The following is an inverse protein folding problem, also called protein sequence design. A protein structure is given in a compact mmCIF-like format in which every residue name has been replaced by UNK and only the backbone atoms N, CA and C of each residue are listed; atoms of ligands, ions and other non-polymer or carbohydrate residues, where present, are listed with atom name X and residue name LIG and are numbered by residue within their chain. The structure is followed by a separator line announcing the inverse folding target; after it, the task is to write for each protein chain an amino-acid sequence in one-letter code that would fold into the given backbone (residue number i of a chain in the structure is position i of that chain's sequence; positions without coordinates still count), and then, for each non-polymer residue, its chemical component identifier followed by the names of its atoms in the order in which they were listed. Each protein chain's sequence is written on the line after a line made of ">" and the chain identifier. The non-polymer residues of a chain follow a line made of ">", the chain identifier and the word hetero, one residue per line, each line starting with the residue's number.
data_IF_716881775721
#
_entry.id   IF_716881775721
#
_cell.length_a   1.000
_cell.length_b   1.000
_cell.length_c   1.000
_cell.angle_alpha   90.00
_cell.angle_beta   90.00
_cell.angle_gamma   90.00
#
_symmetry.space_group_name_H-M   'P 1'
#
loop_
_entity.id
_entity.type
_entity.pdbx_description
1 polymer ?
#
# COMPACT_ATOMS: atom_id res chain seq x y z
N UNK A 1 0.92 19.56 -7.27
CA UNK A 1 0.70 18.54 -7.63
C UNK A 1 1.75 17.55 -7.36
N UNK A 2 1.27 15.94 -6.31
CA UNK A 2 2.06 14.81 -6.99
C UNK A 2 1.16 13.90 -7.65
N UNK A 3 1.69 13.89 -8.66
CA UNK A 3 1.75 12.55 -9.90
C UNK A 3 2.07 11.32 -9.97
N UNK A 4 1.19 10.17 -10.69
CA UNK A 4 2.32 8.90 -10.99
C UNK A 4 1.91 8.54 -12.37
N UNK A 5 2.78 8.37 -13.20
CA UNK A 5 2.53 7.96 -14.60
C UNK A 5 2.94 6.71 -14.01
N UNK A 6 1.99 5.59 -15.30
CA UNK A 6 2.04 4.28 -15.05
C UNK A 6 2.19 3.76 -16.11
N UNK A 7 3.36 3.00 -16.26
CA UNK A 7 3.87 2.45 -17.45
C UNK A 7 2.92 0.96 -17.80
N UNK A 8 2.88 -0.12 -18.30
CA UNK A 8 2.36 -0.97 -18.78
C UNK A 8 3.48 -2.62 -18.24
N UNK A 9 3.24 -3.01 -18.10
CA UNK A 9 4.08 -4.40 -18.10
C UNK A 9 3.63 -5.19 -19.65
N UNK A 10 5.18 -5.80 -19.79
CA UNK A 10 5.55 -6.44 -21.04
C UNK A 10 5.27 -8.07 -20.85
N UNK A 11 5.47 -8.71 -21.86
CA UNK A 11 5.09 -10.25 -21.83
C UNK A 11 3.70 -10.56 -21.25
N UNK A 12 2.47 -9.86 -21.16
CA UNK A 12 1.83 -10.35 -20.20
C UNK A 12 0.95 -11.75 -20.40
N UNK A 13 0.91 -12.33 -21.40
CA UNK A 13 0.54 -13.86 -21.54
C UNK A 13 1.83 -14.74 -20.93
N UNK A 14 3.01 -14.24 -20.70
CA UNK A 14 3.76 -14.97 -20.06
C UNK A 14 4.10 -15.31 -18.70
N UNK A 15 3.40 -13.97 -18.52
CA UNK A 15 3.39 -13.72 -16.89
C UNK A 15 2.40 -14.17 -16.27
N UNK A 16 1.02 -14.04 -17.05
CA UNK A 16 -0.15 -15.36 -16.63
C UNK A 16 0.10 -16.92 -16.65
N UNK A 17 1.14 -17.14 -17.61
CA UNK A 17 1.95 -18.74 -17.54
C UNK A 17 2.83 -18.74 -16.37
N UNK A 18 3.72 -18.24 -16.23
CA UNK A 18 4.00 -18.06 -15.22
C UNK A 18 3.39 -17.90 -13.82
N UNK A 19 2.78 -17.33 -13.80
CA UNK A 19 1.63 -17.09 -12.11
C UNK A 19 1.23 -18.67 -12.10
N UNK A 20 0.56 -19.67 -13.17
CA UNK A 20 -0.01 -20.64 -13.21
C UNK A 20 1.05 -22.05 -12.62
N UNK A 21 2.22 -21.64 -13.31
CA UNK A 21 3.00 -22.38 -12.47
C UNK A 21 3.41 -22.53 -11.69
N UNK A 22 3.93 -20.89 -10.68
CA UNK A 22 3.89 -20.66 -9.18
C UNK A 22 3.21 -20.98 -8.06
N UNK A 23 1.68 -21.29 -9.03
CA UNK A 23 0.71 -21.57 -7.76
C UNK A 23 0.54 -23.15 -8.05
N UNK A 24 0.80 -23.42 -8.87
CA UNK A 24 0.85 -25.32 -9.11
C UNK A 24 2.00 -26.48 -8.31
N UNK A 25 1.46 -27.29 -7.07
CA UNK A 25 2.36 -27.81 -6.64
C UNK A 25 2.99 -28.63 -6.97
N UNK A 26 2.29 -29.30 -8.60
CA UNK A 26 3.47 -30.20 -9.28
C UNK A 26 4.31 -29.26 -10.48
N UNK A 27 4.20 -28.14 -10.52
CA UNK A 27 5.02 -27.10 -11.25
C UNK A 27 6.49 -27.45 -10.52
N UNK A 28 7.75 -27.92 -11.23
CA UNK A 28 9.25 -27.40 -10.96
C UNK A 28 9.32 -25.85 -10.11
N UNK A 29 8.28 -25.16 -10.80
CA UNK A 29 8.19 -23.46 -10.41
C UNK A 29 7.11 -23.26 -9.05
N UNK A 30 7.07 -24.14 -8.53
CA UNK A 30 5.98 -23.99 -7.16
C UNK A 30 7.05 -23.03 -6.36
N UNK A 31 6.50 -22.25 -5.58
CA UNK A 31 6.55 -21.23 -5.14
C UNK A 31 7.92 -20.69 -5.29
N UNK A 32 8.63 -20.33 -6.42
CA UNK A 32 10.10 -19.94 -6.79
C UNK A 32 9.56 -18.65 -7.32
N UNK A 33 9.39 -17.86 -6.56
CA UNK A 33 9.08 -16.33 -7.03
C UNK A 33 10.41 -15.45 -7.39
N UNK A 34 10.05 -14.71 -8.35
CA UNK A 34 11.06 -14.18 -8.78
C UNK A 34 11.61 -12.46 -7.84
N UNK A 35 12.50 -12.45 -7.84
CA UNK A 35 13.19 -10.87 -6.95
C UNK A 35 12.66 -9.94 -8.53
N UNK A 36 12.25 -8.96 -7.48
CA UNK A 36 12.22 -7.54 -8.07
C UNK A 36 13.26 -7.14 -9.68
N UNK A 37 13.86 -7.31 -9.47
CA UNK A 37 15.35 -7.42 -10.69
C UNK A 37 15.01 -8.33 -11.93
N UNK A 38 14.73 -9.55 -11.56
CA UNK A 38 14.31 -10.65 -12.53
C UNK A 38 12.98 -10.04 -12.85
N UNK A 39 12.01 -9.24 -12.14
CA UNK A 39 10.49 -9.46 -12.63
C UNK A 39 10.68 -7.87 -13.81
N UNK A 40 11.80 -7.00 -13.22
CA UNK A 40 11.59 -6.15 -14.27
C UNK A 40 12.70 -6.51 -15.76
N UNK A 41 13.33 -7.07 -15.33
CA UNK A 41 13.83 -7.82 -16.51
C UNK A 41 12.65 -8.49 -17.93
N UNK A 42 12.46 -9.14 -17.34
CA UNK A 42 10.84 -9.87 -17.92
C UNK A 42 10.01 -9.46 -18.50
N UNK A 43 9.28 -8.57 -17.63
CA UNK A 43 8.13 -7.81 -17.81
C UNK A 43 8.02 -6.47 -17.24
N UNK A 44 8.85 -6.04 -16.50
CA UNK A 44 9.07 -4.51 -16.20
C UNK A 44 9.28 -3.80 -17.75
N UNK A 45 8.70 -2.46 -17.38
CA UNK A 45 9.18 -1.45 -19.15
C UNK A 45 10.43 -1.28 -19.58
N UNK A 46 11.00 -1.50 -20.84
CA UNK A 46 12.14 -1.51 -21.22
C UNK A 46 13.10 0.43 -20.38
N UNK A 47 14.24 -0.08 -20.46
CA UNK A 47 14.90 1.13 -19.92
C UNK A 47 14.86 2.35 -20.76
N UNK A 48 14.37 2.06 -22.18
CA UNK A 48 14.26 3.00 -23.11
C UNK A 48 13.13 3.76 -23.16
N UNK A 49 12.12 2.81 -22.75
CA UNK A 49 10.62 3.59 -23.05
C UNK A 49 10.49 4.38 -21.08
N UNK A 50 11.05 3.79 -20.23
CA UNK A 50 10.80 4.63 -18.88
C UNK A 50 11.79 5.80 -18.66
N UNK A 51 13.31 6.20 -19.79
CA UNK A 51 13.98 6.98 -19.52
C UNK A 51 13.00 7.94 -20.52
N UNK A 52 12.41 7.53 -21.34
CA UNK A 52 11.61 8.15 -22.80
C UNK A 52 10.29 9.23 -21.59
N UNK A 53 10.05 8.26 -21.00
CA UNK A 53 8.91 8.75 -19.85
C UNK A 53 9.43 9.76 -19.10
N UNK A 54 10.74 9.62 -18.50
CA UNK A 54 11.58 10.77 -17.70
C UNK A 54 11.69 11.89 -18.14
N UNK A 55 12.04 11.92 -19.16
CA UNK A 55 12.41 12.58 -20.56
C UNK A 55 11.53 13.86 -20.63
N UNK A 56 10.05 13.07 -20.70
CA UNK A 56 8.76 13.39 -21.07
C UNK A 56 8.88 14.88 -19.69
N UNK A 57 8.83 14.10 -18.55
CA UNK A 57 8.06 14.66 -17.53
C UNK A 57 9.10 16.16 -17.38
N UNK A 58 10.69 15.54 -17.73
CA UNK A 58 11.28 16.78 -17.24
C UNK A 58 11.29 18.08 -18.34
N UNK A 59 11.13 17.43 -19.70
CA UNK A 59 10.51 18.64 -20.82
C UNK A 59 9.64 19.27 -20.76
N UNK A 60 8.65 18.96 -19.87
CA UNK A 60 7.30 19.60 -19.50
C UNK A 60 7.48 20.38 -18.51
N UNK A 61 8.49 20.31 -17.73
CA UNK A 61 8.67 21.19 -16.39
C UNK A 61 8.03 20.55 -15.26
N UNK A 62 8.03 19.13 -14.92
CA UNK A 62 7.97 18.32 -14.07
C UNK A 62 9.11 17.96 -13.21
N UNK A 63 9.05 18.13 -11.86
CA UNK A 63 10.35 17.62 -11.04
C UNK A 63 9.87 15.62 -10.79
N UNK A 64 10.96 14.89 -11.55
CA UNK A 64 10.56 13.53 -10.86
C UNK A 64 11.59 13.26 -10.04
N UNK A 65 10.64 12.75 -9.02
CA UNK A 65 10.46 12.48 -7.50
C UNK A 65 11.11 11.38 -7.39
N UNK A 66 10.77 10.42 -7.70
CA UNK A 66 10.64 8.85 -7.31
C UNK A 66 10.86 8.35 -8.39
N UNK A 67 12.02 6.86 -8.73
CA UNK A 67 12.29 6.00 -10.20
C UNK A 67 11.88 4.73 -9.44
N UNK A 68 10.72 3.92 -9.17
CA UNK A 68 11.10 2.96 -8.40
C UNK A 68 11.56 1.82 -9.45
N UNK A 69 12.91 0.69 -8.70
CA UNK A 69 13.41 -0.73 -9.59
C UNK A 69 12.99 -1.08 -10.52
N UNK A 70 11.09 -0.96 -9.95
CA UNK A 70 10.86 -2.25 -10.82
C UNK A 70 10.15 -1.28 -12.51
N UNK A 71 10.43 -0.01 -12.41
CA UNK A 71 10.39 0.93 -13.72
C UNK A 71 8.61 0.62 -14.20
N UNK A 72 7.68 0.65 -13.55
CA UNK A 72 6.61 0.52 -13.27
C UNK A 72 5.52 2.08 -13.29
N UNK A 73 6.46 2.75 -12.05
CA UNK A 73 5.91 4.04 -11.65
C UNK A 73 6.82 5.26 -12.44
N UNK A 74 6.93 6.59 -12.84
CA UNK A 74 7.63 7.73 -12.41
C UNK A 74 6.83 8.62 -11.91
N UNK A 75 7.07 8.92 -10.79
CA UNK A 75 7.05 9.89 -9.41
C UNK A 75 7.01 10.97 -10.10
N UNK A 76 6.28 12.17 -10.15
CA UNK A 76 6.32 13.53 -10.65
C UNK A 76 5.70 14.56 -9.97
N UNK A 77 6.21 15.94 -9.34
CA UNK A 77 5.76 17.02 -8.89
C UNK A 77 6.10 18.53 -10.00
N UNK A 78 4.60 18.87 -9.77
CA UNK A 78 4.39 20.07 -10.55
C UNK A 78 2.91 20.67 -10.40
N UNK A 79 3.07 21.98 -11.09
CA UNK A 79 1.86 22.89 -10.97
C UNK A 79 0.67 22.36 -11.91
N UNK A 80 -0.63 22.70 -11.03
CA UNK A 80 -1.90 22.64 -12.17
C UNK A 80 -1.81 23.12 -13.59
N UNK A 81 -0.82 24.50 -13.53
CA UNK A 81 -0.83 24.83 -15.16
C UNK A 81 0.18 24.25 -16.01
N UNK A 82 1.44 22.96 -15.45
CA UNK A 82 2.16 22.46 -16.07
C UNK A 82 0.92 21.28 -16.26
N UNK A 83 0.19 20.46 -15.24
CA UNK A 83 -0.24 19.40 -15.68
C UNK A 83 -1.25 19.85 -17.48
N UNK A 84 -2.21 20.99 -16.88
CA UNK A 84 -3.30 21.52 -17.81
C UNK A 84 -2.66 21.36 -19.46
N UNK A 85 -0.66 21.73 -19.23
CA UNK A 85 -0.44 21.96 -20.88
C UNK A 85 0.31 20.78 -21.00
N UNK A 86 0.83 19.92 -20.07
CA UNK A 86 1.12 18.79 -20.42
C UNK A 86 0.41 17.68 -21.00
N UNK A 87 -1.02 17.21 -19.84
CA UNK A 87 -1.70 16.56 -20.25
C UNK A 87 -3.16 17.05 -20.97
N UNK A 88 -3.36 18.10 -21.32
CA UNK A 88 -4.27 18.92 -22.62
C UNK A 88 -5.40 19.13 -21.92
N UNK A 89 -5.55 18.76 -20.21
CA UNK A 89 -6.46 18.84 -19.59
C UNK A 89 -6.89 20.07 -19.14
N UNK A 90 -8.04 20.35 -18.29
CA UNK A 90 -8.34 21.86 -17.29
C UNK A 90 -8.38 21.02 -15.79
N UNK A 91 -7.67 20.98 -14.90
CA UNK A 91 -8.01 20.65 -13.37
C UNK A 91 -8.86 22.14 -12.79
N UNK A 92 -9.73 21.54 -12.34
CA UNK A 92 -10.85 22.33 -11.99
C UNK A 92 -11.29 21.66 -10.95
N UNK A 93 -11.75 22.81 -9.60
CA UNK A 93 -12.11 22.63 -8.26
C UNK A 93 -14.10 22.22 -8.56
N UNK A 94 -14.23 21.11 -7.98
CA UNK A 94 -15.71 20.77 -8.17
C UNK A 94 -16.20 20.49 -6.67
N UNK A 95 -17.09 20.38 -6.03
CA UNK A 95 -18.08 20.29 -4.91
C UNK A 95 -18.13 19.19 -5.02
N UNK A 96 -17.61 18.65 -3.97
CA UNK A 96 -18.42 17.01 -3.27
C UNK A 96 -19.84 16.73 -3.28
N UNK A 97 -20.45 15.76 -3.80
CA UNK A 97 -22.20 15.76 -3.90
C UNK A 97 -22.51 15.05 -2.67
N UNK A 98 -21.75 13.92 -2.17
CA UNK A 98 -22.31 13.88 -0.56
C UNK A 98 -21.38 14.21 0.35
N UNK A 99 -20.17 15.24 0.42
CA UNK A 99 -19.34 15.18 1.46
C UNK A 99 -19.60 16.56 1.66
N UNK A 100 -18.94 17.36 2.79
CA UNK A 100 -19.02 19.05 2.72
C UNK A 100 -17.36 19.20 2.57
N UNK A 101 -17.25 18.81 1.43
CA UNK A 101 -15.56 19.30 0.68
C UNK A 101 -15.40 19.62 -0.32
N UNK A 102 -15.01 20.27 -1.24
CA UNK A 102 -14.41 20.03 -2.52
C UNK A 102 -13.44 19.26 -3.00
N UNK A 103 -12.98 18.86 -4.36
CA UNK A 103 -12.44 17.81 -4.86
C UNK A 103 -12.05 18.46 -6.11
N UNK A 104 -10.76 18.05 -6.54
CA UNK A 104 -9.93 18.47 -8.18
C UNK A 104 -10.14 17.35 -8.72
N UNK A 105 -10.29 17.39 -10.14
CA UNK A 105 -10.54 16.48 -10.89
C UNK A 105 -10.07 17.52 -12.73
N UNK A 106 -9.56 16.61 -13.40
CA UNK A 106 -9.61 17.10 -14.88
C UNK A 106 -10.94 17.38 -15.72
N UNK A 107 -11.18 18.19 -16.59
CA UNK A 107 -12.60 18.25 -16.88
C UNK A 107 -12.67 17.20 -18.34
N UNK A 108 -11.72 16.35 -18.39
CA UNK A 108 -11.79 15.37 -19.66
C UNK A 108 -10.03 14.49 -19.42
N UNK A 109 -10.84 13.17 -19.56
CA UNK A 109 -9.38 12.63 -20.00
C UNK A 109 -8.15 12.41 -20.25
N UNK A 110 -7.32 12.58 -20.11
CA UNK A 110 -5.73 13.13 -20.58
C UNK A 110 -5.48 12.47 -21.59
N UNK A 111 -4.52 13.39 -22.56
CA UNK A 111 -3.50 13.16 -23.58
C UNK A 111 -2.25 13.45 -23.19
N UNK A 112 -1.37 12.80 -23.80
CA UNK A 112 0.09 13.30 -24.22
C UNK A 112 1.02 12.85 -25.18
N UNK A 113 1.53 13.62 -25.62
CA UNK A 113 2.56 13.77 -26.72
C UNK A 113 3.82 12.54 -26.37
N UNK A 114 3.57 11.47 -25.92
CA UNK A 114 4.29 10.43 -25.95
C UNK A 114 4.52 8.89 -26.63
N UNK A 115 5.54 8.71 -27.64
CA UNK A 115 5.26 7.25 -28.33
C UNK A 115 5.00 6.18 -27.45
N UNK A 116 5.25 6.17 -25.95
CA UNK A 116 5.65 5.44 -24.87
C UNK A 116 4.29 5.00 -24.67
N UNK A 117 3.72 3.63 -24.37
CA UNK A 117 2.17 3.45 -23.97
C UNK A 117 2.03 4.14 -22.55
N UNK A 118 1.47 4.62 -21.92
CA UNK A 118 1.08 4.62 -20.22
C UNK A 118 -0.57 4.28 -19.98
N UNK A 119 -0.77 3.45 -18.77
CA UNK A 119 -1.83 2.74 -18.78
C UNK A 119 -2.64 3.90 -17.78
N UNK A 120 -2.19 4.86 -17.34
CA UNK A 120 -3.06 6.01 -16.41
C UNK A 120 -1.60 6.92 -15.74
N UNK A 121 -2.60 7.83 -15.10
CA UNK A 121 -1.81 9.01 -14.86
C UNK A 121 -2.72 9.45 -13.35
N UNK A 122 -2.10 8.46 -12.02
CA UNK A 122 -2.71 8.76 -11.18
C UNK A 122 -2.27 9.91 -10.14
N UNK A 123 -3.03 10.99 -9.25
CA UNK A 123 -3.20 11.76 -8.50
C UNK A 123 -3.85 13.29 -9.43
N UNK A 124 -4.26 12.51 -10.64
CA UNK A 124 -5.17 13.81 -10.94
C UNK A 124 -6.59 14.40 -10.33
N UNK A 125 -7.05 13.35 -9.74
CA UNK A 125 -7.69 13.25 -8.69
C UNK A 125 -8.18 13.18 -7.21
N UNK A 126 -8.78 13.96 -6.59
CA UNK A 126 -9.02 13.59 -4.89
C UNK A 126 -10.36 13.50 -4.75
N UNK A 127 -11.09 12.70 -5.47
CA UNK A 127 -12.60 12.41 -5.50
C UNK A 127 -12.78 11.28 -4.20
N UNK A 128 -12.08 10.63 -4.38
CA UNK A 128 -11.97 9.14 -3.27
C UNK A 128 -11.04 9.40 -2.41
N UNK A 129 -11.25 9.28 -0.78
CA UNK A 129 -10.39 9.78 0.13
C UNK A 129 -10.31 7.93 0.59
N UNK A 130 -8.71 6.91 1.26
CA UNK A 130 -9.09 6.20 2.05
C UNK A 130 -9.34 6.68 3.47
N UNK A 131 -10.08 6.00 3.61
CA UNK A 131 -10.52 5.87 5.34
C UNK A 131 -10.83 4.94 6.28
N UNK A 132 -10.48 4.85 6.93
CA UNK A 132 -10.73 3.75 8.44
C UNK A 132 -11.58 3.00 8.07
N UNK A 133 -11.59 1.75 8.22
CA UNK A 133 -12.93 0.87 8.28
C UNK A 133 -13.53 0.07 9.57
N UNK A 134 -12.46 0.36 10.44
CA UNK A 134 -12.70 0.09 11.82
C UNK A 134 -13.77 1.07 12.58
N UNK A 135 -15.17 0.16 13.50
CA UNK A 135 -15.48 0.74 14.39
C UNK A 135 -15.04 0.87 15.77
N UNK A 136 -15.31 1.49 16.30
CA UNK A 136 -14.76 1.63 17.94
C UNK A 136 -16.24 1.09 18.36
N UNK A 137 -15.74 0.78 19.77
CA UNK A 137 -17.13 0.16 20.41
C UNK A 137 -17.52 1.42 21.20
N UNK A 138 -18.85 1.27 21.71
CA UNK A 138 -19.23 2.80 22.23
C UNK A 138 -18.35 2.45 24.06
N UNK A 139 -18.50 3.56 24.52
CA UNK A 139 -18.10 3.54 26.19
C UNK A 139 -18.43 2.34 26.61
N UNK A 140 -19.80 2.16 26.88
CA UNK A 140 -20.23 0.95 28.17
C UNK A 140 -20.78 -0.05 26.69
N UNK A 141 -19.68 -0.28 26.28
CA UNK A 141 -20.04 -1.60 25.52
C UNK A 141 -19.87 -2.72 26.61
N UNK A 142 -20.54 -3.34 26.73
CA UNK A 142 -20.08 -4.64 27.73
C UNK A 142 -19.85 -5.74 26.88
N UNK A 143 -18.64 -5.94 27.29
CA UNK A 143 -18.06 -7.85 26.12
C UNK A 143 -18.54 -8.63 27.15
N UNK A 144 -19.80 -9.60 26.31
CA UNK A 144 -19.80 -10.69 27.03
C UNK A 144 -18.63 -12.12 25.96
N UNK A 145 -17.78 -11.69 26.21
CA UNK A 145 -16.33 -12.67 25.90
C UNK A 145 -15.90 -13.29 26.87
N UNK A 146 -15.26 -14.32 26.80
CA UNK A 146 -14.56 -15.42 27.26
C UNK A 146 -13.37 -15.57 26.97
N UNK A 147 -12.32 -14.71 26.95
CA UNK A 147 -11.24 -15.02 26.42
C UNK A 147 -10.18 -15.14 27.57
N UNK A 148 -9.06 -14.98 27.69
CA UNK A 148 -8.14 -15.51 28.18
C UNK A 148 -7.42 -14.07 28.77
N UNK A 149 -7.23 -12.91 27.97
CA UNK A 149 -7.09 -11.53 28.86
C UNK A 149 -8.26 -10.68 29.89
N UNK A 150 -7.65 -9.65 30.21
CA UNK A 150 -8.81 -8.82 31.25
C UNK A 150 -9.39 -8.41 31.04
N UNK A 151 -10.90 -8.58 31.62
CA UNK A 151 -12.49 -8.74 31.67
C UNK A 151 -12.71 -9.12 30.20
N UNK A 152 -12.36 -10.45 30.25
CA UNK A 152 -12.61 -11.21 29.25
C UNK A 152 -12.41 -10.97 27.41
N UNK A 153 -11.46 -9.94 27.38
CA UNK A 153 -11.02 -9.84 26.45
C UNK A 153 -10.06 -10.78 25.47
N UNK A 154 -10.27 -11.45 24.44
CA UNK A 154 -9.48 -12.46 23.52
C UNK A 154 -8.38 -12.04 22.90
N UNK A 155 -7.00 -12.56 23.50
CA UNK A 155 -5.85 -12.62 23.61
C UNK A 155 -5.45 -13.06 21.99
N UNK A 156 -4.53 -12.65 21.46
CA UNK A 156 -3.59 -13.59 20.30
C UNK A 156 -3.55 -14.76 20.27
N UNK A 157 -3.21 -15.32 21.91
CA UNK A 157 -3.35 -16.94 22.22
C UNK A 157 -4.84 -17.28 21.71
N UNK A 158 -5.41 -16.89 22.42
CA UNK A 158 -7.06 -17.35 22.06
C UNK A 158 -7.17 -17.53 20.37
N UNK A 159 -7.09 -16.29 19.93
CA UNK A 159 -7.36 -16.38 18.58
C UNK A 159 -6.87 -16.93 17.90
N UNK A 160 -5.24 -18.08 18.01
CA UNK A 160 -4.40 -18.82 17.40
C UNK A 160 -5.46 -19.88 17.54
N UNK A 161 -5.65 -20.40 19.13
CA UNK A 161 -6.00 -21.35 19.35
C UNK A 161 -7.40 -21.48 18.76
N UNK A 162 -8.51 -20.87 18.03
CA UNK A 162 -9.21 -20.91 17.41
C UNK A 162 -9.53 -21.03 16.14
N UNK A 163 -8.62 -20.54 15.54
CA UNK A 163 -8.17 -20.25 14.27
C UNK A 163 -7.15 -21.45 13.43
N UNK A 164 -6.56 -22.01 14.10
CA UNK A 164 -4.93 -22.84 14.20
C UNK A 164 -5.50 -23.88 15.14
N UNK A 165 -6.05 -23.92 15.43
CA UNK A 165 -6.63 -25.40 16.53
C UNK A 165 -5.39 -25.97 17.46
N UNK A 166 -4.71 -24.95 18.10
CA UNK A 166 -3.24 -25.21 18.82
C UNK A 166 -2.48 -25.18 18.04
N UNK A 167 -2.24 -25.56 16.48
CA UNK A 167 -0.85 -25.94 15.74
C UNK A 167 0.14 -24.73 16.04
N UNK A 168 1.39 -25.09 16.27
CA UNK A 168 2.73 -24.28 16.27
C UNK A 168 2.76 -23.13 14.97
N UNK A 169 1.69 -22.31 14.45
CA UNK A 169 2.06 -21.55 13.47
C UNK A 169 2.23 -20.05 13.53
N UNK A 170 3.42 -19.60 14.01
CA UNK A 170 3.97 -18.70 14.45
C UNK A 170 4.58 -17.76 13.45
N UNK A 171 4.38 -18.11 11.95
CA UNK A 171 5.10 -17.20 11.17
C UNK A 171 6.61 -16.75 11.03
N UNK A 172 6.99 -17.78 11.63
CA UNK A 172 8.94 -17.98 12.01
C UNK A 172 9.68 -17.77 10.55
N UNK A 173 10.26 -17.28 10.12
CA UNK A 173 11.04 -16.87 8.67
C UNK A 173 10.40 -15.78 7.73
N UNK A 174 9.42 -15.48 8.33
CA UNK A 174 8.18 -14.63 7.67
C UNK A 174 8.24 -13.15 7.78
N UNK A 175 7.50 -12.15 6.94
CA UNK A 175 7.39 -10.79 7.23
C UNK A 175 6.66 -10.41 6.70
N UNK A 176 6.00 -9.58 7.12
CA UNK A 176 4.48 -9.13 6.56
C UNK A 176 4.26 -7.99 6.33
N UNK A 177 3.89 -7.35 5.29
CA UNK A 177 3.91 -5.62 4.48
C UNK A 177 2.38 -5.36 5.04
N UNK A 178 2.25 -4.18 5.86
CA UNK A 178 0.68 -3.62 5.87
C UNK A 178 0.91 -2.51 5.18
N UNK A 179 -0.31 -2.18 4.56
CA UNK A 179 -0.16 -1.02 3.78
C UNK A 179 -1.56 0.05 4.31
N UNK A 180 -0.46 1.01 4.77
CA UNK A 180 -1.52 1.96 5.61
C UNK A 180 -1.44 3.63 5.15
N UNK A 181 -2.62 4.15 5.46
CA UNK A 181 -2.80 5.37 4.73
C UNK A 181 -2.33 6.48 6.07
N UNK A 182 -1.99 6.31 7.36
CA UNK A 182 -1.59 7.06 7.60
C UNK A 182 -1.11 6.71 8.43
N UNK A 183 -0.07 7.35 9.39
CA UNK A 183 1.06 7.20 10.32
C UNK A 183 -0.26 6.40 11.58
N UNK A 184 0.95 5.95 12.88
CA UNK A 184 0.73 5.26 14.14
C UNK A 184 1.23 6.09 15.19
N UNK A 185 1.05 6.06 16.49
CA UNK A 185 1.80 6.43 17.89
C UNK A 185 2.40 4.85 18.03
N UNK A 186 3.69 4.49 18.34
CA UNK A 186 4.31 3.34 18.80
C UNK A 186 3.65 3.17 20.17
N UNK A 187 3.47 3.93 21.35
CA UNK A 187 2.81 4.25 22.53
C UNK A 187 1.36 3.36 22.11
N UNK A 188 1.04 3.36 21.60
CA UNK A 188 -0.45 2.75 21.47
C UNK A 188 -0.61 1.53 20.31
N UNK A 189 0.69 1.28 19.95
CA UNK A 189 0.57 -0.08 19.67
C UNK A 189 1.44 -0.89 21.46
N UNK A 190 2.48 -0.56 21.77
CA UNK A 190 3.03 -0.95 23.05
C UNK A 190 1.82 -1.33 24.29
N UNK A 191 1.09 -0.09 24.49
CA UNK A 191 -0.22 -0.51 25.08
C UNK A 191 -0.93 -1.77 24.37
N UNK A 192 -0.98 -1.65 23.42
CA UNK A 192 -2.29 -2.53 23.31
C UNK A 192 -1.47 -4.47 23.26
N UNK A 193 -0.56 -4.25 23.47
CA UNK A 193 0.07 -5.38 24.10
C UNK A 193 0.80 -5.47 25.41
N UNK A 194 -0.42 -4.54 26.56
CA UNK A 194 0.33 -4.63 28.19
C UNK A 194 -0.35 -5.72 28.30
N UNK A 195 0.56 -7.31 28.88
CA UNK A 195 0.63 -7.84 29.61
C UNK A 195 1.05 -8.88 28.84
N UNK A 196 1.27 -8.82 27.52
CA UNK A 196 1.91 -9.53 26.91
C UNK A 196 2.94 -9.04 26.17
N UNK A 197 3.74 -10.41 25.81
CA UNK A 197 5.41 -10.18 25.12
C UNK A 197 4.78 -10.24 23.48
N UNK A 198 5.19 -8.83 23.02
CA UNK A 198 5.70 -9.14 21.42
C UNK A 198 7.08 -8.51 21.35
N UNK A 199 7.73 -9.13 20.42
CA UNK A 199 9.03 -9.55 19.87
C UNK A 199 9.33 -9.36 18.44
N UNK A 200 8.00 -8.83 17.97
CA UNK A 200 8.04 -8.57 16.00
C UNK A 200 8.82 -7.16 16.53
N UNK A 201 9.69 -6.83 15.60
CA UNK A 201 10.43 -6.09 14.82
C UNK A 201 9.34 -5.29 14.40
N UNK A 202 9.05 -4.01 13.93
CA UNK A 202 8.10 -3.41 13.17
C UNK A 202 9.03 -2.22 12.78
N UNK A 203 8.96 -2.20 10.85
CA UNK A 203 10.12 -1.34 10.56
C UNK A 203 8.89 -0.27 9.46
N UNK A 204 9.27 1.57 9.72
CA UNK A 204 7.89 1.89 8.76
C UNK A 204 8.91 2.12 7.68
N UNK A 205 8.04 1.97 6.58
CA UNK A 205 8.64 2.17 4.83
C UNK A 205 7.45 3.29 4.18
N UNK A 206 8.05 4.29 4.91
CA UNK A 206 7.47 5.93 4.07
C UNK A 206 7.46 5.55 2.86
N UNK A 207 6.63 5.92 1.95
CA UNK A 207 6.35 6.22 0.27
C UNK A 207 5.88 7.62 0.49
N UNK A 208 5.98 8.35 -0.65
CA UNK A 208 5.46 9.38 -1.22
C UNK A 208 5.32 10.59 0.07
N UNK A 209 6.10 10.96 0.83
CA UNK A 209 6.09 11.73 1.73
C UNK A 209 5.14 11.61 3.31
N UNK A 210 5.07 10.45 3.08
CA UNK A 210 4.47 9.84 4.16
C UNK A 210 5.15 10.00 5.77
N UNK A 211 4.48 10.47 6.69
CA UNK A 211 5.14 10.72 8.14
C UNK A 211 4.83 9.52 8.58
N UNK A 212 5.32 8.85 9.69
CA UNK A 212 5.45 7.92 10.30
C UNK A 212 4.45 8.20 11.77
N UNK A 213 4.28 9.36 11.84
CA UNK A 213 3.20 10.05 13.56
C UNK A 213 1.86 10.09 12.82
N UNK A 214 1.16 9.70 13.27
CA UNK A 214 -0.59 9.87 13.54
C UNK A 214 -0.96 11.31 13.46
N UNK A 215 -1.88 11.97 12.89
CA UNK A 215 -2.54 12.89 12.45
C UNK A 215 -3.43 13.03 13.75
N UNK A 216 -4.08 11.95 14.16
CA UNK A 216 -4.97 12.00 15.11
C UNK A 216 -5.85 10.78 15.60
N UNK A 217 -6.10 10.16 14.47
CA UNK A 217 -6.83 8.99 14.82
C UNK A 217 -5.81 7.72 13.78
N UNK A 218 -5.20 6.60 14.82
CA UNK A 218 -4.43 5.66 14.23
C UNK A 218 -5.23 4.28 14.69
N UNK A 219 -6.40 3.97 15.26
CA UNK A 219 -6.68 2.82 15.43
C UNK A 219 -6.73 1.72 14.57
N UNK A 220 -6.53 1.84 13.10
CA UNK A 220 -6.91 0.98 11.58
C UNK A 220 -5.05 0.59 12.31
N UNK A 221 -4.59 1.40 12.07
CA UNK A 221 -2.81 0.89 12.13
C UNK A 221 -2.37 0.15 13.47
N UNK A 222 -2.78 0.31 14.34
CA UNK A 222 -2.57 -0.44 15.62
C UNK A 222 -3.31 -1.48 15.89
N UNK A 223 -4.59 -1.61 15.21
CA UNK A 223 -5.35 -3.00 15.05
C UNK A 223 -4.50 -3.94 14.43
N UNK A 224 -4.36 -3.13 12.88
CA UNK A 224 -3.59 -4.33 12.26
C UNK A 224 -2.08 -4.45 12.43
N UNK A 225 -1.29 -4.03 13.02
CA UNK A 225 -0.14 -4.06 13.72
C UNK A 225 -0.42 -5.42 14.54
N UNK A 226 -0.92 -5.00 15.93
CA UNK A 226 -1.21 -6.05 16.99
C UNK A 226 -2.01 -6.94 16.24
N UNK A 227 -2.66 -7.21 15.12
CA UNK A 227 -3.10 -8.34 14.85
C UNK A 227 -2.27 -9.43 13.82
N UNK A 228 -1.51 -8.59 13.48
CA UNK A 228 -0.46 -9.34 12.34
C UNK A 228 0.41 -10.08 12.98
N UNK A 229 1.34 -9.25 14.74
CA UNK A 229 1.91 -9.55 15.86
C UNK A 229 1.09 -10.76 16.42
N UNK A 230 -0.30 -10.52 17.06
CA UNK A 230 -0.40 -11.06 17.96
C UNK A 230 -1.16 -12.99 17.31
N UNK A 231 -1.42 -13.10 16.01
CA UNK A 231 -1.31 -13.95 15.03
C UNK A 231 -0.36 -15.47 14.84
N UNK A 232 0.75 -14.21 14.46
CA UNK A 232 2.47 -14.83 14.18
C UNK A 232 3.41 -14.11 14.65
N UNK A 233 3.17 -14.97 16.51
CA UNK A 233 4.45 -13.56 17.27
C UNK A 233 5.87 -14.34 16.66
N UNK A 234 6.27 -14.83 15.81
CA UNK A 234 7.22 -15.44 15.30
C UNK A 234 8.09 -14.82 14.21
N UNK A 235 7.13 -13.78 13.58
CA UNK A 235 7.37 -12.86 12.30
C UNK A 235 8.93 -12.10 12.33
N UNK A 236 9.94 -12.50 11.31
CA UNK A 236 10.83 -12.01 11.07
C UNK A 236 10.77 -10.26 11.45
N UNK A 237 9.72 -9.49 10.72
CA UNK A 237 8.91 -8.26 10.46
C UNK A 237 7.86 -8.34 10.59
N UNK A 238 7.50 -7.19 10.45
CA UNK A 238 5.64 -6.31 10.42
C UNK A 238 6.70 -5.05 9.43
N UNK A 239 6.54 -4.71 8.18
CA UNK A 239 6.77 -3.48 7.25
C UNK A 239 5.26 -2.46 7.20
N UNK A 240 5.05 -1.37 8.06
CA UNK A 240 4.34 -0.40 8.03
C UNK A 240 4.60 0.73 7.10
#
# INVERSE_FOLDING_TARGET
>A
MALAIILPLRNQSELASLLKRLYDPTSPEYRHFLTVAQFTAQFGPTGQDYASVEKFARSKGFTVANTPDNRLLVHINGTAAQVNKAFHVTMTNYRHPTEKRTFYSPDREPSLELRVPVVHIAGMNNFSIPRAKYKRAPPNFRRNAIGSGPNGAYLGSDMRIAYYGGTALTGSGQSVGLLEFDGYNVSDVTASFAGQSNSVPIQNVLVDGATAGSDGDDGEQVLDIVQAASMAPGLSQIRV
#
